data_IF_745661426725
#
_entry.id   IF_745661426725
#
_cell.length_a   1.000
_cell.length_b   1.000
_cell.length_c   1.000
_cell.angle_alpha   90.00
_cell.angle_beta   90.00
_cell.angle_gamma   90.00
#
_symmetry.space_group_name_H-M   'P 1'
#
loop_
_entity.id
_entity.type
_entity.pdbx_description
1 polymer ?
#
# COMPACT_ATOMS: atom_id res chain seq x y z
N UNK A 1 -13.82 -26.81 -8.75
CA UNK A 1 -13.38 -26.08 -9.88
C UNK A 1 -12.83 -25.33 -9.70
N UNK A 2 -11.72 -25.81 -10.45
CA UNK A 2 -10.79 -24.28 -10.91
C UNK A 2 -10.89 -23.84 -11.88
N UNK A 3 -11.43 -22.09 -11.27
CA UNK A 3 -11.90 -21.13 -12.84
C UNK A 3 -10.33 -20.96 -13.55
N UNK A 4 -9.41 -21.29 -14.00
CA UNK A 4 -8.82 -20.69 -15.23
C UNK A 4 -9.03 -19.35 -15.58
N UNK A 5 -8.09 -18.71 -15.52
CA UNK A 5 -7.81 -17.12 -16.02
C UNK A 5 -8.18 -17.10 -17.38
N UNK A 6 -9.46 -16.53 -18.19
CA UNK A 6 -9.66 -15.83 -19.70
C UNK A 6 -8.99 -14.66 -19.47
N UNK A 7 -8.11 -14.38 -20.46
CA UNK A 7 -7.61 -13.24 -21.03
C UNK A 7 -8.21 -12.28 -21.75
N UNK A 8 -9.55 -12.99 -22.03
CA UNK A 8 -10.88 -12.25 -22.83
C UNK A 8 -11.62 -11.41 -22.05
N UNK A 9 -11.46 -11.82 -20.61
CA UNK A 9 -12.16 -10.75 -19.51
C UNK A 9 -11.40 -9.25 -19.77
N UNK A 10 -10.13 -9.31 -19.91
CA UNK A 10 -9.64 -7.92 -20.09
C UNK A 10 -9.86 -6.54 -20.89
N UNK A 11 -10.73 -7.44 -21.83
CA UNK A 11 -11.68 -6.78 -22.72
C UNK A 11 -12.84 -5.79 -22.04
N UNK A 12 -13.24 -6.16 -20.94
CA UNK A 12 -14.02 -5.91 -20.06
C UNK A 12 -13.53 -4.83 -19.02
N UNK A 13 -12.21 -4.21 -18.96
CA UNK A 13 -11.54 -3.21 -18.39
C UNK A 13 -12.70 -2.00 -18.15
N UNK A 14 -12.38 -1.01 -17.25
CA UNK A 14 -12.80 0.19 -18.06
C UNK A 14 -12.01 0.79 -19.09
N UNK A 15 -12.49 1.92 -19.54
CA UNK A 15 -11.66 2.27 -20.72
C UNK A 15 -11.96 4.01 -19.94
N UNK A 16 -11.47 5.02 -19.99
CA UNK A 16 -11.27 6.10 -19.74
C UNK A 16 -12.50 7.28 -21.08
N UNK A 17 -13.33 7.54 -20.47
CA UNK A 17 -14.26 8.33 -21.45
C UNK A 17 -13.29 9.88 -22.14
N UNK A 18 -13.74 9.69 -23.43
CA UNK A 18 -12.88 10.27 -24.37
C UNK A 18 -12.63 11.88 -23.53
N UNK A 19 -14.09 12.84 -23.13
CA UNK A 19 -14.32 13.87 -22.11
C UNK A 19 -13.63 13.92 -20.66
N UNK A 20 -13.29 12.80 -20.68
CA UNK A 20 -12.81 12.95 -19.20
C UNK A 20 -11.76 13.75 -18.36
N UNK A 21 -11.92 14.30 -17.32
CA UNK A 21 -10.85 15.41 -17.15
C UNK A 21 -10.47 14.96 -15.21
N UNK A 22 -9.18 15.75 -15.54
CA UNK A 22 -9.08 15.67 -13.81
C UNK A 22 -8.88 14.97 -13.07
N UNK A 23 -10.03 13.87 -12.31
CA UNK A 23 -10.10 13.25 -11.50
C UNK A 23 -11.57 11.85 -11.59
N UNK A 24 -11.75 11.78 -13.10
CA UNK A 24 -12.83 11.17 -13.65
C UNK A 24 -12.22 9.62 -13.83
N UNK A 25 -11.10 9.39 -13.69
CA UNK A 25 -10.07 8.21 -13.98
C UNK A 25 -9.80 7.32 -12.80
N UNK A 26 -10.19 8.12 -11.60
CA UNK A 26 -10.28 7.55 -10.74
C UNK A 26 -8.92 7.66 -9.71
N UNK A 27 -8.94 7.91 -8.41
CA UNK A 27 -7.64 8.34 -7.32
C UNK A 27 -7.30 6.91 -6.45
N UNK A 28 -5.97 7.09 -6.15
CA UNK A 28 -5.27 5.81 -5.00
C UNK A 28 -4.45 6.22 -4.29
N UNK A 29 -4.49 6.34 -3.19
CA UNK A 29 -3.42 6.48 -1.73
C UNK A 29 -2.59 5.14 -1.60
N UNK A 30 -1.44 5.12 -1.94
CA UNK A 30 -0.41 4.30 -1.77
C UNK A 30 0.42 4.76 -0.41
N UNK A 31 0.10 4.00 0.56
CA UNK A 31 1.00 4.02 1.79
C UNK A 31 1.83 3.02 2.43
N UNK A 32 3.21 3.53 2.23
CA UNK A 32 3.92 2.51 2.07
C UNK A 32 5.62 2.76 2.70
N UNK A 33 6.51 2.55 2.64
CA UNK A 33 8.03 2.88 2.88
C UNK A 33 8.74 2.60 3.98
N UNK A 34 10.29 2.80 4.23
CA UNK A 34 10.31 2.81 5.79
C UNK A 34 11.50 3.50 5.91
N UNK A 35 12.30 3.61 6.96
CA UNK A 35 14.00 4.24 6.31
C UNK A 35 14.95 3.27 5.80
N UNK A 36 14.73 2.00 5.92
CA UNK A 36 15.24 0.92 5.14
C UNK A 36 14.75 0.77 3.48
N UNK A 37 13.42 0.76 3.34
CA UNK A 37 12.87 0.51 2.02
C UNK A 37 12.05 1.64 1.67
N UNK A 38 12.71 2.88 1.57
CA UNK A 38 11.94 4.31 1.34
C UNK A 38 11.65 4.14 -0.42
N UNK A 39 12.53 2.70 -1.09
CA UNK A 39 12.41 2.86 -2.57
C UNK A 39 10.88 1.48 -2.84
N UNK A 40 10.92 1.05 -2.21
CA UNK A 40 9.73 0.01 -2.68
C UNK A 40 8.33 0.77 -3.09
N UNK A 41 7.89 1.69 -2.71
CA UNK A 41 6.74 1.80 -3.01
C UNK A 41 6.74 2.37 -4.71
N UNK A 42 7.93 3.00 -4.82
CA UNK A 42 8.22 3.40 -6.52
C UNK A 42 7.69 2.81 -7.18
N UNK A 43 8.00 1.34 -7.76
CA UNK A 43 7.17 0.54 -8.17
C UNK A 43 5.56 0.82 -8.54
N UNK A 44 5.23 0.51 -7.42
CA UNK A 44 3.21 0.97 -7.11
C UNK A 44 3.07 2.13 -7.71
N UNK A 45 3.83 3.43 -6.69
CA UNK A 45 3.79 4.52 -7.32
C UNK A 45 4.24 4.90 -9.20
N UNK A 46 4.42 4.35 -10.00
CA UNK A 46 4.57 4.07 -11.34
C UNK A 46 3.40 3.24 -12.11
N UNK A 47 3.58 2.42 -11.60
CA UNK A 47 2.19 1.03 -11.93
C UNK A 47 0.78 2.01 -11.44
N UNK A 48 0.67 2.74 -10.83
CA UNK A 48 -0.89 3.21 -10.52
C UNK A 48 -0.55 4.25 -11.25
N UNK A 49 -0.14 5.56 -11.68
CA UNK A 49 0.26 6.01 -12.30
C UNK A 49 -0.23 6.51 -13.69
N UNK A 50 0.18 5.08 -14.30
CA UNK A 50 -0.11 5.12 -15.24
C UNK A 50 -1.68 4.28 -16.04
N UNK A 51 -2.38 4.06 -14.97
CA UNK A 51 -3.73 3.31 -14.23
C UNK A 51 -4.74 4.93 -13.96
N UNK A 52 -4.62 5.21 -13.31
CA UNK A 52 -5.20 6.61 -12.28
C UNK A 52 -5.38 7.67 -13.07
N UNK A 53 -5.65 8.64 -12.56
CA UNK A 53 -5.50 10.27 -12.56
C UNK A 53 -4.18 10.36 -11.68
N UNK A 54 -5.23 10.37 -10.03
CA UNK A 54 -4.41 10.98 -9.30
C UNK A 54 -3.63 9.50 -8.20
N UNK A 55 -2.37 10.06 -7.70
CA UNK A 55 -2.02 9.22 -7.35
C UNK A 55 -0.69 9.71 -6.08
N UNK A 56 -1.28 9.36 -4.82
CA UNK A 56 -1.06 10.04 -3.29
C UNK A 56 -0.81 9.00 -2.38
N UNK A 57 1.04 9.55 -2.15
CA UNK A 57 1.67 8.99 -1.18
C UNK A 57 1.76 9.66 0.15
N UNK A 58 1.76 8.32 1.25
CA UNK A 58 1.85 8.74 2.46
C UNK A 58 2.84 7.59 2.75
N UNK A 59 3.54 8.18 3.95
CA UNK A 59 4.05 7.17 4.53
C UNK A 59 4.43 8.19 6.41
N UNK A 60 4.09 6.72 7.43
CA UNK A 60 4.19 7.00 8.90
C UNK A 60 5.96 7.64 8.97
N UNK A 61 6.70 6.96 8.18
CA UNK A 61 8.46 7.16 8.48
C UNK A 61 8.43 8.46 7.76
N UNK A 62 8.91 9.84 8.74
CA UNK A 62 9.36 11.05 8.00
C UNK A 62 10.50 11.08 7.00
N UNK A 63 11.91 10.68 7.27
CA UNK A 63 12.70 10.65 6.55
C UNK A 63 11.99 10.28 4.88
N UNK A 64 11.14 9.34 4.52
CA UNK A 64 10.86 8.84 3.56
C UNK A 64 10.33 10.20 2.72
N UNK A 65 9.57 11.40 3.56
CA UNK A 65 9.11 12.54 2.56
C UNK A 65 10.06 13.07 1.73
N UNK A 66 11.82 13.33 2.18
CA UNK A 66 12.62 14.24 1.36
C UNK A 66 12.88 13.11 0.62
N UNK A 67 13.02 12.08 0.45
CA UNK A 67 13.24 10.79 -0.38
C UNK A 67 12.01 11.03 -1.37
N UNK A 68 10.60 10.78 -1.09
CA UNK A 68 9.38 10.91 -1.85
C UNK A 68 9.67 12.72 -2.58
N UNK A 69 10.13 13.49 -2.06
CA UNK A 69 10.34 14.91 -2.43
C UNK A 69 10.78 14.73 -4.06
N UNK A 70 12.34 13.79 -3.29
CA UNK A 70 13.23 13.84 -4.82
C UNK A 70 13.01 12.79 -5.84
N UNK A 71 12.66 12.15 -5.05
CA UNK A 71 11.24 11.04 -6.70
C UNK A 71 10.27 12.25 -7.22
N UNK A 72 9.88 12.60 -6.32
CA UNK A 72 8.52 13.22 -7.08
C UNK A 72 8.92 14.69 -8.31
N UNK A 73 10.64 15.12 -8.15
CA UNK A 73 11.22 15.88 -8.83
C UNK A 73 11.63 15.26 -10.11
N UNK A 74 11.76 13.97 -10.24
CA UNK A 74 12.17 12.97 -11.34
C UNK A 74 11.11 12.38 -12.27
N UNK A 75 10.06 11.54 -10.92
CA UNK A 75 9.26 10.68 -11.49
C UNK A 75 7.59 11.88 -12.57
N UNK A 76 7.59 12.87 -11.51
CA UNK A 76 6.51 13.54 -11.76
C UNK A 76 5.24 12.72 -11.71
N UNK A 77 4.68 12.12 -10.85
CA UNK A 77 3.67 10.59 -11.35
C UNK A 77 2.76 10.40 -9.76
N UNK A 78 2.93 11.70 -9.03
CA UNK A 78 2.57 11.68 -7.74
C UNK A 78 2.15 12.77 -6.56
N UNK A 79 1.47 12.97 -5.94
CA UNK A 79 1.67 13.41 -5.26
C UNK A 79 2.18 12.91 -3.76
N UNK A 80 3.22 13.99 -2.80
CA UNK A 80 3.46 13.68 -1.69
C UNK A 80 2.04 13.83 -1.05
N UNK A 81 1.85 13.34 0.43
CA UNK A 81 1.05 13.56 1.71
C UNK A 81 1.51 13.66 2.55
N UNK A 82 1.39 14.51 3.09
CA UNK A 82 2.09 15.31 4.76
C UNK A 82 1.34 14.04 5.59
N UNK A 83 1.90 13.10 6.55
CA UNK A 83 1.92 11.86 7.35
C UNK A 83 -0.19 12.11 8.11
N UNK A 84 -0.39 13.63 8.61
CA UNK A 84 -0.81 14.03 9.37
C UNK A 84 -2.65 14.05 8.61
N UNK A 85 -2.33 14.35 7.04
CA UNK A 85 -3.60 14.43 6.34
C UNK A 85 -3.64 13.08 5.91
N UNK A 86 -3.18 12.21 6.11
CA UNK A 86 -3.06 10.47 5.21
C UNK A 86 -4.89 10.01 5.16
N UNK A 87 -5.31 10.33 6.23
CA UNK A 87 -6.69 10.09 6.41
C UNK A 87 -7.86 10.97 5.56
N UNK A 88 -7.52 12.06 5.26
CA UNK A 88 -8.12 12.57 4.27
C UNK A 88 -7.81 12.37 2.96
N UNK A 89 -6.53 11.92 2.67
CA UNK A 89 -6.62 11.39 1.10
C UNK A 89 -7.11 9.58 1.09
N UNK A 90 -7.16 8.59 1.97
CA UNK A 90 -7.97 7.85 2.00
C UNK A 90 -9.36 7.58 1.52
N UNK A 91 -9.92 8.86 2.28
CA UNK A 91 -11.29 9.10 2.04
C UNK A 91 -11.08 9.63 0.64
N UNK A 92 -10.48 10.59 0.15
CA UNK A 92 -10.65 10.71 -1.24
C UNK A 92 -10.58 9.71 -2.19
N UNK A 93 -9.45 9.01 -1.88
CA UNK A 93 -9.69 7.89 -3.34
C UNK A 93 -9.97 6.92 -3.22
N UNK A 94 -10.13 6.06 -4.58
CA UNK A 94 -11.53 5.14 -4.78
C UNK A 94 -11.02 3.79 -4.37
N UNK A 95 -9.40 3.89 -4.16
CA UNK A 95 -8.84 2.29 -3.42
C UNK A 95 -7.41 3.14 -3.02
N UNK A 96 -6.86 2.04 -1.76
CA UNK A 96 -6.01 2.60 -0.89
C UNK A 96 -5.00 1.18 -1.13
N UNK A 97 -4.33 0.73 -1.29
CA UNK A 97 -2.84 0.10 -0.95
C UNK A 97 -1.84 0.54 0.14
N UNK A 98 -1.50 -0.33 1.12
CA UNK A 98 -0.98 -0.45 2.63
C UNK A 98 0.34 -1.53 2.11
N UNK A 99 1.31 -1.41 2.66
CA UNK A 99 1.90 -1.95 3.09
C UNK A 99 3.47 -2.18 2.46
N UNK A 100 3.89 -1.57 1.23
CA UNK A 100 5.12 -2.02 -0.01
C UNK A 100 5.95 -0.94 1.17
N UNK A 101 7.08 -1.53 1.16
CA UNK A 101 7.80 -0.87 2.11
C UNK A 101 7.80 -1.03 3.61
N UNK A 102 7.13 -1.40 4.36
CA UNK A 102 7.16 -1.12 5.93
C UNK A 102 7.61 -2.16 6.42
N UNK A 103 7.78 -2.38 7.33
CA UNK A 103 9.18 -3.15 8.18
C UNK A 103 8.71 -3.95 9.00
N UNK A 104 8.70 -5.38 8.96
CA UNK A 104 8.11 -6.34 10.39
C UNK A 104 9.47 -6.43 11.26
N UNK A 105 10.91 -5.94 10.66
CA UNK A 105 11.93 -5.70 11.63
C UNK A 105 12.70 -4.36 11.05
N UNK A 106 13.25 -4.42 12.16
CA UNK A 106 14.29 -2.92 11.82
C UNK A 106 15.67 -3.88 11.25
N UNK A 107 16.44 -4.56 10.86
CA UNK A 107 17.35 -5.54 10.20
C UNK A 107 17.05 -6.82 10.02
N UNK A 108 17.55 -7.37 8.50
CA UNK A 108 17.43 -8.56 8.26
C UNK A 108 17.92 -9.79 9.55
N UNK A 109 18.86 -9.72 9.64
CA UNK A 109 19.73 -10.05 10.71
C UNK A 109 18.83 -10.24 12.19
N UNK A 110 18.28 -9.42 12.10
CA UNK A 110 17.27 -9.75 13.93
C UNK A 110 15.90 -10.77 13.49
N UNK A 111 15.57 -10.94 12.26
CA UNK A 111 14.43 -11.94 11.92
C UNK A 111 14.80 -13.30 12.41
N UNK A 112 16.37 -13.21 12.03
CA UNK A 112 16.86 -15.08 12.44
C UNK A 112 16.88 -15.52 13.92
N UNK A 113 17.10 -14.33 15.00
CA UNK A 113 17.17 -14.98 16.06
C UNK A 113 16.44 -14.46 17.53
N UNK A 114 14.88 -13.95 16.47
CA UNK A 114 13.76 -13.92 17.15
C UNK A 114 12.54 -14.70 16.90
N UNK A 115 12.41 -15.68 18.30
CA UNK A 115 11.08 -16.80 17.80
C UNK A 115 9.96 -15.65 17.32
N UNK A 116 9.26 -17.35 16.85
CA UNK A 116 8.26 -16.98 15.68
C UNK A 116 7.23 -16.30 16.59
N UNK A 117 6.92 -14.51 16.07
CA UNK A 117 5.89 -13.96 16.16
C UNK A 117 6.02 -12.60 17.34
N UNK A 118 7.61 -12.62 17.50
CA UNK A 118 8.33 -10.91 18.27
C UNK A 118 8.45 -10.04 17.27
N UNK A 119 7.67 -9.12 17.35
CA UNK A 119 7.44 -7.68 16.94
C UNK A 119 9.13 -6.62 17.05
N UNK A 120 9.76 -6.35 16.68
CA UNK A 120 10.50 -5.08 17.26
C UNK A 120 9.90 -4.07 16.93
N UNK A 121 10.60 -2.57 17.38
CA UNK A 121 9.98 -1.55 17.33
C UNK A 121 9.15 -0.87 15.48
N UNK A 122 10.06 -1.24 15.00
CA UNK A 122 9.53 -0.85 13.22
C UNK A 122 8.05 -1.65 12.88
N UNK A 123 8.58 -3.11 13.44
CA UNK A 123 7.02 -4.51 13.07
C UNK A 123 6.01 -3.74 14.03
N UNK A 124 6.06 -3.23 15.08
CA UNK A 124 4.90 -2.56 15.92
C UNK A 124 4.42 -1.48 15.40
N UNK A 125 5.25 -0.66 14.58
CA UNK A 125 5.05 0.42 14.65
C UNK A 125 3.84 0.48 12.99
N UNK A 126 4.07 -0.72 12.23
CA UNK A 126 3.68 -0.92 11.01
C UNK A 126 2.07 -2.12 11.55
N UNK A 127 2.44 -2.78 12.55
CA UNK A 127 1.25 -3.39 12.87
C UNK A 127 0.22 -2.27 13.58
N UNK A 128 0.26 -1.31 14.08
CA UNK A 128 -0.23 -0.48 14.63
C UNK A 128 -1.00 0.42 13.85
N UNK A 129 -0.24 1.16 12.26
CA UNK A 129 -0.42 1.70 11.55
C UNK A 129 -1.45 0.85 10.54
N UNK A 130 -1.08 -0.05 10.47
CA UNK A 130 -1.92 -1.62 9.56
C UNK A 130 -3.31 -1.43 10.24
N UNK A 131 -3.28 -1.91 11.49
CA UNK A 131 -4.59 -2.20 12.52
C UNK A 131 -5.30 -0.57 11.89
N UNK A 132 -4.77 0.54 12.69
CA UNK A 132 -5.41 1.77 12.63
C UNK A 132 -6.24 2.00 11.51
N UNK A 133 -5.66 1.91 10.52
CA UNK A 133 -6.17 2.36 8.91
C UNK A 133 -7.13 1.31 8.65
N UNK A 134 -7.34 0.12 8.75
CA UNK A 134 -7.95 -0.63 7.95
C UNK A 134 -9.30 -0.47 8.99
N UNK A 135 -8.92 -0.22 10.36
CA UNK A 135 -10.60 -0.62 11.14
C UNK A 135 -11.01 0.48 10.91
N UNK A 136 -10.37 1.93 11.03
CA UNK A 136 -10.61 3.04 10.55
C UNK A 136 -11.40 3.01 9.26
N UNK A 137 -11.30 2.46 8.32
CA UNK A 137 -11.56 2.75 7.05
C UNK A 137 -11.96 1.10 6.22
N UNK A 138 -13.17 0.28 7.29
CA UNK A 138 -13.57 -0.74 6.52
C UNK A 138 -14.16 -1.04 5.45
N UNK A 139 -14.85 0.46 4.81
CA UNK A 139 -15.70 0.21 3.78
C UNK A 139 -14.75 0.84 2.70
N UNK A 140 -13.55 0.98 2.90
CA UNK A 140 -12.75 1.35 1.46
C UNK A 140 -12.35 0.05 0.79
N UNK A 141 -11.85 -0.02 -0.89
CA UNK A 141 -11.33 -0.63 -1.41
C UNK A 141 -9.79 -0.57 -0.85
N UNK A 142 -8.92 -1.50 -0.45
CA UNK A 142 -8.57 -2.31 0.28
C UNK A 142 -7.11 -2.92 -0.68
N UNK A 143 -6.12 -2.62 -0.70
CA UNK A 143 -4.83 -3.76 -1.35
C UNK A 143 -3.83 -3.87 -0.07
N UNK A 144 -3.85 -4.82 0.25
CA UNK A 144 -3.23 -5.12 1.29
C UNK A 144 -1.63 -6.33 0.71
N UNK A 145 -0.53 -5.35 1.27
CA UNK A 145 0.92 -6.35 0.72
C UNK A 145 1.60 -6.24 1.71
N UNK A 146 2.58 -6.98 1.39
CA UNK A 146 3.70 -7.14 1.53
C UNK A 146 4.36 -6.63 3.76
N UNK A 147 4.70 -5.49 4.18
CA UNK A 147 5.14 -5.50 5.59
C UNK A 147 3.89 -5.52 6.38
N UNK A 148 2.47 -5.28 5.56
CA UNK A 148 1.51 -5.38 5.98
C UNK A 148 0.87 -6.62 6.69
N UNK A 149 0.88 -7.35 5.54
CA UNK A 149 0.54 -8.84 5.98
C UNK A 149 1.20 -9.21 6.96
N UNK A 150 2.32 -9.34 7.01
CA UNK A 150 3.40 -9.60 7.66
C UNK A 150 3.72 -9.35 9.54
N UNK A 151 2.48 -8.25 9.33
CA UNK A 151 2.37 -8.12 10.99
C UNK A 151 1.09 -7.17 11.31
N UNK A 152 0.02 -8.00 10.49
CA UNK A 152 -1.81 -8.22 10.66
C UNK A 152 -2.06 -9.27 10.88
N UNK A 153 -3.59 -9.18 11.91
CA UNK A 153 -4.06 -10.72 11.74
C UNK A 153 -5.26 -10.34 11.07
N UNK A 154 -5.45 -11.37 10.64
CA UNK A 154 -6.39 -11.96 9.12
C UNK A 154 -7.99 -11.50 9.70
N UNK A 155 -8.29 -11.41 11.14
CA UNK A 155 -9.57 -10.85 11.19
C UNK A 155 -9.77 -9.56 11.22
N UNK A 156 -8.70 -8.64 10.50
CA UNK A 156 -8.69 -6.77 10.56
C UNK A 156 -8.80 -7.05 8.95
N UNK A 157 -8.87 -8.68 7.83
CA UNK A 157 -9.10 -8.42 6.88
C UNK A 157 -10.54 -7.31 6.14
N UNK A 158 -10.76 -6.11 5.91
CA UNK A 158 -12.20 -5.55 5.70
C UNK A 158 -12.38 -6.70 4.43
N UNK A 159 -13.30 -6.63 3.99
CA UNK A 159 -14.32 -7.72 3.63
C UNK A 159 -14.34 -7.65 1.83
N UNK A 160 -13.75 -6.29 1.22
CA UNK A 160 -13.51 -5.87 -0.28
C UNK A 160 -12.39 -6.28 -0.06
N UNK A 161 -11.41 -6.18 0.56
CA UNK A 161 -10.15 -6.31 0.46
C UNK A 161 -9.31 -7.26 -0.37
N UNK A 162 -8.39 -6.77 -1.34
CA UNK A 162 -7.45 -7.81 -1.93
C UNK A 162 -6.30 -7.56 -1.55
N UNK A 163 -5.68 -8.78 -1.17
CA UNK A 163 -4.56 -9.51 -0.36
C UNK A 163 -3.70 -9.84 -1.32
N UNK A 164 -2.29 -9.78 -1.43
CA UNK A 164 -1.12 -10.46 -2.27
C UNK A 164 -0.24 -10.72 -1.63
N UNK A 165 -0.17 -11.69 -0.70
CA UNK A 165 0.68 -12.71 -0.06
C UNK A 165 1.32 -13.27 -0.72
N UNK A 166 2.72 -13.77 -0.70
CA UNK A 166 3.60 -14.33 -1.20
C UNK A 166 3.32 -15.64 0.09
N UNK A 167 4.01 -16.94 -0.35
CA UNK A 167 4.00 -18.30 0.47
C UNK A 167 3.91 -17.93 2.03
N UNK A 168 5.19 -17.01 2.27
CA UNK A 168 5.74 -16.70 3.51
C UNK A 168 4.80 -15.81 4.41
N UNK A 169 4.05 -14.64 3.52
CA UNK A 169 3.31 -14.13 4.07
C UNK A 169 1.72 -14.53 4.64
N UNK A 170 1.57 -15.52 3.47
CA UNK A 170 0.02 -16.88 3.47
C UNK A 170 0.23 -17.46 5.12
N UNK A 171 1.53 -18.15 5.39
CA UNK A 171 1.97 -18.93 6.31
C UNK A 171 1.63 -18.20 7.68
N UNK A 172 1.92 -16.61 7.89
CA UNK A 172 1.92 -15.92 9.12
C UNK A 172 0.66 -15.33 9.09
N UNK A 173 -0.24 -15.22 8.35
CA UNK A 173 -1.97 -14.53 8.21
C UNK A 173 -2.62 -15.62 8.82
#
# INVERSE_FOLDING_TARGET
MINVFDSKVLKNLYKPPKKSNGEDNGQVTIIGGSSLFHGAPILSLKAASRIVDMVFFGSPEPGVGDVATKIKSKLMSFIWVPWEDVEHYIKKSDAVLIGPGFMRFKSEQNANDKQHGMLDGAGRMTREVTRKLLSGFKSKKWVIDAGSLQTMDADWIPEKAIITPNKKEFDLL
#
